data_IF_343910711114
#
_entry.id   IF_343910711114
#
_cell.length_a   1.000
_cell.length_b   1.000
_cell.length_c   1.000
_cell.angle_alpha   90.00
_cell.angle_beta   90.00
_cell.angle_gamma   90.00
#
_symmetry.space_group_name_H-M   'P 1'
#
loop_
_entity.id
_entity.type
_entity.pdbx_description
1 polymer ?
#
# COMPACT_ATOMS: atom_id res chain seq x y z
N UNK A 1 -38.31 13.74 0.53
CA UNK A 1 -37.52 14.84 0.43
C UNK A 1 -37.70 16.54 0.50
N UNK A 2 -36.62 16.42 1.49
CA UNK A 2 -36.99 17.76 2.02
C UNK A 2 -36.50 18.98 1.91
N UNK A 3 -34.97 18.63 1.18
CA UNK A 3 -34.44 20.26 0.29
C UNK A 3 -33.99 19.97 -0.80
N UNK A 4 -34.03 21.13 -1.88
CA UNK A 4 -32.94 21.06 -3.27
C UNK A 4 -31.23 21.36 -3.15
N UNK A 5 -30.91 21.30 -1.66
CA UNK A 5 -29.68 21.43 -1.30
C UNK A 5 -29.63 19.68 -1.22
N UNK A 6 -30.54 18.70 -0.94
CA UNK A 6 -29.84 17.67 -0.57
C UNK A 6 -29.65 16.97 -2.55
N UNK A 7 -30.23 17.45 -3.17
CA UNK A 7 -30.39 17.01 -4.54
C UNK A 7 -28.84 17.75 -5.28
N UNK A 8 -28.26 17.94 -4.61
CA UNK A 8 -26.79 18.73 -5.41
C UNK A 8 -25.73 17.94 -4.26
N UNK A 9 -25.58 17.00 -3.54
CA UNK A 9 -24.94 16.26 -2.98
C UNK A 9 -24.28 15.11 -4.13
N UNK A 10 -24.36 15.19 -5.27
CA UNK A 10 -23.83 14.49 -6.00
C UNK A 10 -22.67 13.90 -5.63
N UNK A 11 -22.58 12.50 -5.45
CA UNK A 11 -21.25 12.07 -4.74
C UNK A 11 -20.38 11.14 -6.01
N UNK A 12 -20.12 12.41 -6.55
CA UNK A 12 -18.91 12.13 -7.89
C UNK A 12 -17.98 11.98 -7.52
N UNK A 13 -17.53 10.62 -7.00
CA UNK A 13 -16.33 9.89 -6.74
C UNK A 13 -16.18 9.43 -7.69
N UNK A 14 -14.90 10.64 -8.21
CA UNK A 14 -13.68 10.15 -9.19
C UNK A 14 -12.92 8.99 -9.04
N UNK A 15 -12.70 8.31 -10.01
CA UNK A 15 -12.02 7.09 -10.10
C UNK A 15 -10.48 7.59 -9.13
N UNK A 16 -9.26 7.23 -8.34
CA UNK A 16 -8.61 7.40 -7.81
C UNK A 16 -7.63 7.92 -8.88
N UNK A 17 -7.10 6.82 -10.00
CA UNK A 17 -6.72 7.00 -11.17
C UNK A 17 -7.34 6.40 -12.04
N UNK A 18 -7.12 6.92 -13.33
CA UNK A 18 -7.68 6.04 -14.28
C UNK A 18 -6.89 4.54 -14.95
N UNK A 19 -7.64 3.99 -15.62
CA UNK A 19 -7.05 2.50 -15.71
C UNK A 19 -5.48 2.53 -16.53
N UNK A 20 -5.66 3.34 -17.61
CA UNK A 20 -4.46 3.94 -18.46
C UNK A 20 -3.25 4.18 -17.77
N UNK A 21 -3.21 5.18 -16.93
CA UNK A 21 -2.28 5.38 -16.36
C UNK A 21 -1.83 5.03 -15.33
N UNK A 22 -2.61 3.71 -14.49
CA UNK A 22 -2.10 2.31 -13.97
C UNK A 22 -1.21 1.81 -14.64
N UNK A 23 -1.89 1.24 -16.02
CA UNK A 23 -1.06 0.30 -17.01
C UNK A 23 0.36 0.77 -17.65
N UNK A 24 0.18 2.21 -17.70
CA UNK A 24 1.27 3.16 -18.29
C UNK A 24 2.57 2.77 -16.87
N UNK A 25 2.50 2.38 -15.95
CA UNK A 25 3.22 1.94 -15.12
C UNK A 25 4.04 0.56 -14.84
N UNK A 26 3.52 -0.13 -15.67
CA UNK A 26 3.98 -1.68 -15.99
C UNK A 26 5.10 -1.90 -16.76
N UNK A 27 6.10 -2.07 -15.95
CA UNK A 27 7.37 -2.74 -15.90
C UNK A 27 7.80 -4.24 -15.74
N UNK A 28 9.25 -4.21 -16.39
CA UNK A 28 9.36 -5.70 -16.02
C UNK A 28 10.73 -5.43 -15.36
N UNK A 29 10.72 -5.78 -13.79
CA UNK A 29 11.76 -5.23 -13.04
C UNK A 29 12.75 -6.90 -13.08
N UNK A 30 13.36 -6.22 -12.26
CA UNK A 30 14.73 -7.68 -12.02
C UNK A 30 14.24 -8.24 -11.07
N UNK A 31 14.21 -9.55 -10.74
CA UNK A 31 13.68 -10.65 -10.03
C UNK A 31 13.96 -10.38 -8.66
N UNK A 32 13.00 -10.60 -7.48
CA UNK A 32 13.68 -10.20 -5.95
C UNK A 32 13.10 -11.16 -5.58
N UNK A 33 13.18 -12.54 -6.01
CA UNK A 33 13.19 -13.79 -5.53
C UNK A 33 15.16 -13.73 -4.26
N UNK A 34 14.77 -14.58 -2.75
CA UNK A 34 15.68 -14.27 -2.69
C UNK A 34 16.98 -15.28 -2.94
N UNK A 35 16.32 -16.45 -3.51
CA UNK A 35 17.43 -17.69 -4.28
C UNK A 35 18.54 -17.19 -5.46
N UNK A 36 17.84 -16.37 -6.01
CA UNK A 36 18.08 -15.74 -7.73
C UNK A 36 19.09 -14.70 -7.29
N UNK A 37 18.91 -13.86 -6.11
CA UNK A 37 20.20 -12.78 -5.30
C UNK A 37 20.86 -12.96 -4.67
N UNK A 38 21.00 -14.65 -4.24
CA UNK A 38 22.37 -14.91 -3.27
C UNK A 38 21.91 -14.78 -1.91
N UNK A 39 22.29 -16.08 -1.01
CA UNK A 39 22.10 -16.24 0.36
C UNK A 39 21.98 -14.78 1.63
N UNK A 40 22.12 -14.02 0.85
CA UNK A 40 21.23 -12.84 1.31
C UNK A 40 20.10 -11.90 0.69
N UNK A 41 19.74 -12.52 0.05
CA UNK A 41 18.35 -11.65 -0.80
C UNK A 41 19.15 -10.39 -1.16
N UNK A 42 17.89 -9.81 -1.87
CA UNK A 42 18.54 -8.06 -2.36
C UNK A 42 19.48 -7.48 -1.20
N UNK A 43 20.35 -6.61 -1.62
CA UNK A 43 20.77 -5.76 -0.22
C UNK A 43 19.93 -4.23 -0.09
N UNK A 44 19.09 -3.87 -1.41
CA UNK A 44 18.25 -3.19 -1.77
C UNK A 44 17.14 -2.85 -0.27
N UNK A 45 17.28 -1.69 0.23
CA UNK A 45 16.46 -1.73 1.33
C UNK A 45 15.36 -1.30 0.79
N UNK A 46 13.87 -2.58 1.74
CA UNK A 46 12.53 -2.66 1.40
C UNK A 46 11.99 -1.82 2.71
N UNK A 47 11.00 -1.48 2.58
CA UNK A 47 9.63 -0.95 2.99
C UNK A 47 8.48 -1.51 2.56
N UNK A 48 8.43 -2.08 3.81
CA UNK A 48 6.36 -2.43 3.89
C UNK A 48 5.44 -1.79 4.18
N UNK A 49 4.38 -1.64 2.87
CA UNK A 49 3.21 -1.24 3.80
C UNK A 49 2.23 -2.38 3.78
N UNK A 50 1.58 -2.48 5.14
CA UNK A 50 0.46 -3.37 6.00
C UNK A 50 -0.74 -2.75 6.36
N UNK A 51 -1.84 -3.19 5.39
CA UNK A 51 -3.13 -2.45 5.72
C UNK A 51 -4.15 -3.66 6.25
N UNK A 52 -4.50 -3.95 7.37
CA UNK A 52 -5.51 -4.91 7.70
C UNK A 52 -6.73 -4.71 7.96
N UNK A 53 -8.13 -5.57 7.89
CA UNK A 53 -8.85 -5.34 8.45
C UNK A 53 -9.75 -7.02 8.63
N UNK A 54 -10.66 -6.89 10.17
CA UNK A 54 -11.15 -8.27 10.90
C UNK A 54 -12.36 -8.56 10.37
N UNK A 55 -13.11 -8.04 9.76
CA UNK A 55 -14.33 -8.58 9.05
C UNK A 55 -14.51 -7.63 7.59
N UNK A 56 -15.05 -8.57 6.79
CA UNK A 56 -15.29 -8.06 5.41
C UNK A 56 -14.06 -7.28 4.36
N UNK A 57 -12.45 -7.56 4.86
CA UNK A 57 -11.69 -6.40 4.63
C UNK A 57 -9.92 -7.58 4.46
N UNK A 58 -9.48 -7.16 3.49
CA UNK A 58 -8.07 -8.32 3.45
C UNK A 58 -7.34 -7.92 4.46
N UNK A 59 -6.23 -8.51 4.36
CA UNK A 59 -4.62 -8.16 5.22
C UNK A 59 -3.78 -8.39 3.67
N UNK A 60 -3.12 -7.11 3.46
CA UNK A 60 -2.63 -6.48 2.43
C UNK A 60 -1.44 -6.45 2.87
N UNK A 61 -0.41 -7.14 2.80
CA UNK A 61 1.37 -6.63 3.00
C UNK A 61 1.96 -6.20 1.45
N UNK A 62 2.65 -5.22 1.36
CA UNK A 62 3.16 -4.73 0.18
C UNK A 62 4.47 -4.06 0.52
N UNK A 63 5.57 -4.93 -0.68
CA UNK A 63 6.84 -4.45 -0.28
C UNK A 63 7.20 -3.70 -1.48
N UNK A 64 8.07 -1.90 -1.04
CA UNK A 64 8.26 -1.16 -2.08
C UNK A 64 9.77 -1.05 -2.25
N UNK A 65 10.57 -0.70 -2.70
CA UNK A 65 11.87 -0.45 -3.06
C UNK A 65 11.84 0.96 -3.90
N UNK A 66 13.25 1.00 -3.78
CA UNK A 66 13.21 2.58 -4.63
C UNK A 66 13.44 1.57 -5.97
N UNK A 67 13.26 2.62 -7.68
CA UNK A 67 13.60 1.82 -8.49
C UNK A 67 15.09 1.21 -8.71
N UNK A 68 14.95 -0.07 -9.06
CA UNK A 68 16.50 -1.22 -9.02
C UNK A 68 17.63 -0.45 -10.11
N UNK A 69 17.02 0.59 -10.87
CA UNK A 69 17.45 0.92 -12.23
C UNK A 69 18.17 1.98 -11.77
N UNK A 70 19.49 2.11 -11.75
CA UNK A 70 20.61 3.41 -11.20
C UNK A 70 20.05 4.81 -11.66
N UNK A 71 19.54 5.03 -12.88
CA UNK A 71 19.31 5.96 -13.73
C UNK A 71 17.50 6.99 -12.93
N UNK A 72 16.58 5.82 -12.36
CA UNK A 72 15.33 5.95 -11.88
C UNK A 72 15.69 5.67 -10.47
N UNK A 73 16.76 6.27 -9.70
CA UNK A 73 16.84 5.64 -8.15
C UNK A 73 15.85 6.22 -7.53
N UNK A 74 15.46 7.81 -7.73
CA UNK A 74 14.66 8.63 -7.36
C UNK A 74 13.00 8.13 -7.67
N UNK A 75 12.93 7.45 -8.16
CA UNK A 75 11.33 6.67 -8.27
C UNK A 75 11.31 5.50 -7.24
N UNK A 76 10.07 5.07 -7.32
CA UNK A 76 9.57 3.75 -6.37
C UNK A 76 9.32 2.51 -7.32
N UNK A 77 9.55 1.65 -6.54
CA UNK A 77 8.97 0.03 -7.42
C UNK A 77 8.41 -0.95 -6.59
N UNK A 78 7.38 -1.51 -6.75
CA UNK A 78 6.35 -2.30 -6.13
C UNK A 78 7.41 -4.26 -6.18
N UNK A 79 7.58 -4.67 -5.65
CA UNK A 79 8.80 -5.58 -6.05
C UNK A 79 7.76 -6.76 -5.31
N UNK A 80 6.74 -6.92 -4.25
CA UNK A 80 6.09 -8.26 -3.92
C UNK A 80 5.02 -7.71 -3.33
N UNK A 81 3.73 -8.49 -3.40
CA UNK A 81 2.66 -8.33 -2.33
C UNK A 81 1.94 -9.74 -2.30
N UNK A 82 1.52 -9.83 -1.14
CA UNK A 82 0.80 -10.78 -0.11
C UNK A 82 -0.28 -10.08 0.05
N UNK A 83 -1.30 -11.27 -0.09
CA UNK A 83 -2.98 -10.70 -0.02
C UNK A 83 -3.36 -11.89 1.25
N UNK A 84 -4.12 -12.01 1.82
CA UNK A 84 -4.89 -12.81 2.79
C UNK A 84 -6.84 -12.23 2.47
N UNK A 85 -7.43 -12.85 2.38
CA UNK A 85 -8.80 -12.99 2.18
C UNK A 85 -9.38 -13.21 3.20
N UNK A 86 -10.56 -12.77 4.00
CA UNK A 86 -11.26 -13.52 4.69
C UNK A 86 -11.96 -14.79 4.23
N UNK A 87 -11.86 -15.83 4.53
CA UNK A 87 -13.14 -16.82 3.95
C UNK A 87 -14.62 -16.27 4.49
N UNK A 88 -15.21 -17.07 3.61
CA UNK A 88 -16.54 -16.51 3.66
C UNK A 88 -17.66 -16.67 4.83
N UNK A 89 -18.00 -15.92 5.31
CA UNK A 89 -18.40 -15.43 6.99
C UNK A 89 -17.45 -15.99 7.98
N UNK A 90 -15.89 -15.90 7.93
CA UNK A 90 -15.17 -15.62 8.78
C UNK A 90 -14.19 -14.49 8.82
N UNK A 91 -13.17 -14.69 9.63
CA UNK A 91 -12.30 -13.66 9.99
C UNK A 91 -10.85 -14.59 9.14
N UNK A 92 -9.75 -13.60 8.95
CA UNK A 92 -8.25 -13.62 8.82
C UNK A 92 -7.60 -13.81 10.20
N UNK A 93 -7.10 -14.62 10.07
CA UNK A 93 -6.18 -15.32 11.68
C UNK A 93 -4.92 -15.04 11.26
N UNK A 94 -4.66 -13.24 12.09
CA UNK A 94 -3.32 -12.57 11.52
C UNK A 94 -1.95 -13.43 11.95
N UNK A 95 -2.03 -14.88 12.85
CA UNK A 95 -0.50 -15.15 12.85
C UNK A 95 -0.22 -15.45 12.07
N UNK A 96 -0.73 -16.15 10.47
CA UNK A 96 -0.20 -16.32 9.15
C UNK A 96 0.57 -14.74 8.36
N UNK A 97 0.16 -13.83 8.66
CA UNK A 97 0.54 -12.75 8.29
C UNK A 97 1.17 -11.98 9.24
N UNK A 98 1.87 -12.66 10.47
CA UNK A 98 2.84 -12.21 11.40
C UNK A 98 4.24 -13.06 11.02
N UNK A 99 3.66 -14.61 10.66
CA UNK A 99 4.53 -15.41 10.14
C UNK A 99 5.52 -14.68 9.15
N UNK A 100 4.31 -14.81 8.28
CA UNK A 100 5.49 -14.06 6.46
C UNK A 100 6.00 -12.66 6.74
N UNK A 101 5.70 -11.81 7.96
CA UNK A 101 6.23 -10.62 8.14
C UNK A 101 7.62 -11.02 8.84
N UNK A 102 7.41 -11.97 9.85
CA UNK A 102 9.15 -12.45 9.84
C UNK A 102 9.70 -13.28 9.06
N UNK A 103 9.21 -13.85 8.63
CA UNK A 103 9.87 -14.59 7.47
C UNK A 103 10.70 -14.03 6.24
N UNK A 104 9.73 -13.00 5.47
CA UNK A 104 10.12 -11.84 4.54
C UNK A 104 11.50 -10.68 5.27
N UNK A 105 11.19 -10.62 6.71
CA UNK A 105 12.33 -9.56 7.44
C UNK A 105 13.86 -10.64 7.35
N UNK A 106 13.56 -11.66 7.86
CA UNK A 106 14.85 -12.84 7.45
C UNK A 106 15.93 -12.72 6.28
N UNK A 107 14.38 -12.26 4.84
CA UNK A 107 15.34 -13.06 3.76
C UNK A 107 15.51 -11.90 3.25
N UNK A 108 14.98 -10.14 3.21
CA UNK A 108 15.41 -9.33 2.84
C UNK A 108 16.13 -7.96 3.67
N UNK A 109 16.62 -6.94 3.43
CA UNK A 109 16.65 -6.20 4.09
C UNK A 109 15.40 -5.04 4.26
N UNK A 110 14.64 -5.45 5.31
CA UNK A 110 13.66 -4.39 5.35
C UNK A 110 13.89 -3.51 6.49
N UNK A 111 13.88 -2.23 6.12
CA UNK A 111 14.30 -1.09 7.11
C UNK A 111 13.32 -0.56 7.44
N UNK A 112 11.93 -0.73 7.18
CA UNK A 112 10.97 -0.39 7.97
C UNK A 112 9.62 -0.70 7.36
N UNK A 113 8.52 -1.29 8.37
CA UNK A 113 6.90 -1.27 7.94
C UNK A 113 6.32 -0.05 8.91
N UNK A 114 5.52 -0.02 7.50
CA UNK A 114 4.50 1.46 7.53
C UNK A 114 3.51 0.23 8.23
N UNK A 115 2.40 1.08 8.98
CA UNK A 115 0.88 0.29 9.03
C UNK A 115 -0.19 1.65 9.46
N UNK A 116 -1.28 0.99 9.23
CA UNK A 116 -2.40 1.77 9.97
C UNK A 116 -2.59 1.06 11.14
N UNK A 117 -2.68 1.78 12.40
CA UNK A 117 -2.54 1.32 14.15
C UNK A 117 -3.92 0.26 13.71
N UNK A 118 -5.08 0.78 13.21
CA UNK A 118 -6.60 0.10 12.91
C UNK A 118 -6.57 -1.44 12.31
N UNK A 119 -6.67 -2.26 13.74
CA UNK A 119 -6.27 -3.53 14.38
C UNK A 119 -4.93 -4.26 14.20
N UNK A 120 -4.29 -3.33 13.41
CA UNK A 120 -2.21 -4.36 13.66
C UNK A 120 -1.59 -3.77 14.96
N UNK A 121 -1.85 -3.11 15.76
CA UNK A 121 -1.44 -2.46 17.02
C UNK A 121 -0.91 -3.15 17.31
N UNK A 122 -1.24 -4.43 18.44
CA UNK A 122 -0.64 -5.21 19.13
C UNK A 122 0.02 -5.92 18.35
N UNK A 123 -0.10 -6.42 17.15
CA UNK A 123 0.68 -7.20 16.50
C UNK A 123 2.40 -6.42 16.31
N UNK A 124 2.40 -4.99 15.48
CA UNK A 124 3.27 -4.04 15.43
C UNK A 124 3.81 -3.99 16.83
N UNK A 125 3.49 -4.17 17.56
CA UNK A 125 4.01 -4.12 19.10
C UNK A 125 4.85 -5.39 19.56
N UNK A 126 4.26 -6.16 19.48
CA UNK A 126 5.33 -7.84 19.26
C UNK A 126 5.66 -7.96 18.41
N UNK A 127 6.34 -7.29 17.15
CA UNK A 127 7.36 -7.09 16.07
C UNK A 127 8.36 -6.39 16.49
N UNK A 128 7.82 -5.07 16.99
CA UNK A 128 8.99 -3.94 17.58
C UNK A 128 9.71 -4.54 18.82
N UNK A 129 9.06 -5.48 19.61
CA UNK A 129 9.45 -5.91 20.94
C UNK A 129 10.39 -6.59 20.88
N UNK A 130 10.06 -8.02 19.80
CA UNK A 130 11.03 -9.31 19.26
C UNK A 130 12.21 -8.03 18.51
N UNK A 131 12.25 -6.99 18.24
CA UNK A 131 13.28 -6.78 17.47
C UNK A 131 13.39 -7.21 15.89
N UNK A 132 12.17 -6.91 15.34
CA UNK A 132 12.34 -7.97 13.97
C UNK A 132 12.00 -7.05 12.82
N UNK A 133 11.69 -5.51 12.59
CA UNK A 133 11.76 -5.00 12.07
C UNK A 133 11.14 -3.08 12.95
N UNK A 134 11.60 -2.38 12.14
CA UNK A 134 11.60 -0.96 12.55
C UNK A 134 9.91 -0.90 12.47
N UNK A 135 8.58 -1.03 13.45
CA UNK A 135 7.54 -0.77 12.77
C UNK A 135 6.59 0.70 12.99
N UNK A 136 6.94 1.73 11.95
CA UNK A 136 6.07 3.13 12.02
C UNK A 136 4.02 3.18 11.55
N UNK A 137 3.64 3.47 12.53
CA UNK A 137 2.35 3.68 12.68
C UNK A 137 2.07 4.90 11.98
N UNK A 138 0.99 4.66 10.78
CA UNK A 138 1.15 5.86 9.79
C UNK A 138 -0.95 6.27 10.19
N UNK A 139 -0.42 7.60 10.93
CA UNK A 139 -1.50 8.48 11.34
C UNK A 139 -2.41 8.70 10.57
N UNK A 140 -3.62 7.98 10.65
CA UNK A 140 -4.73 7.87 9.55
C UNK A 140 -4.85 9.71 9.24
N UNK A 141 -5.23 10.43 9.87
CA UNK A 141 -5.49 12.15 9.11
C UNK A 141 -4.70 12.78 8.10
N UNK A 142 -3.36 13.54 8.65
CA UNK A 142 -2.90 14.02 7.83
C UNK A 142 -1.83 13.38 6.95
N UNK A 143 -0.82 12.36 7.60
CA UNK A 143 -0.29 11.25 6.96
C UNK A 143 -0.54 10.75 5.38
N UNK A 144 -1.62 10.08 5.95
CA UNK A 144 -2.42 9.07 5.25
C UNK A 144 -3.26 10.29 3.96
N UNK A 145 -3.40 11.51 3.85
CA UNK A 145 -3.49 12.29 2.60
C UNK A 145 -2.89 12.69 2.05
N UNK A 146 -1.77 12.85 2.45
CA UNK A 146 -0.21 13.35 2.25
C UNK A 146 -0.11 12.22 1.18
N UNK A 147 0.26 10.66 1.96
CA UNK A 147 0.47 9.76 1.01
C UNK A 147 -0.31 9.34 -0.06
N UNK A 148 -1.45 9.04 0.00
CA UNK A 148 -2.69 9.05 -1.05
C UNK A 148 -2.42 10.09 -2.35
N UNK A 149 -1.95 11.12 -1.90
CA UNK A 149 -2.44 12.50 -2.83
C UNK A 149 -0.67 12.20 -3.81
N UNK A 150 0.08 11.94 -2.59
CA UNK A 150 1.81 11.43 -3.50
C UNK A 150 2.06 10.16 -4.06
N UNK A 151 0.97 9.35 -3.93
CA UNK A 151 1.11 8.38 -4.59
C UNK A 151 0.41 8.23 -6.07
N UNK A 152 -0.76 9.08 -6.46
CA UNK A 152 -1.59 9.38 -7.09
C UNK A 152 -0.84 10.32 -8.55
N UNK A 153 0.36 11.34 -7.73
CA UNK A 153 1.54 12.01 -8.57
C UNK A 153 2.68 10.63 -8.72
N UNK A 154 3.03 10.32 -8.16
CA UNK A 154 3.85 9.55 -8.67
C UNK A 154 3.56 7.95 -10.02
N UNK A 155 2.30 7.79 -9.66
CA UNK A 155 1.47 6.95 -10.74
C UNK A 155 1.33 8.13 -12.33
N UNK A 156 0.84 9.02 -11.92
CA UNK A 156 0.35 9.82 -13.19
C UNK A 156 1.69 10.29 -14.07
N UNK A 157 2.94 10.53 -12.77
CA UNK A 157 3.99 11.25 -13.34
C UNK A 157 4.87 9.66 -13.73
N UNK A 158 4.39 8.77 -13.87
CA UNK A 158 4.76 7.42 -14.28
C UNK A 158 6.06 7.17 -13.79
N UNK A 159 6.26 7.80 -12.26
CA UNK A 159 7.36 7.48 -11.38
C UNK A 159 7.52 6.07 -10.00
N UNK A 160 6.44 5.73 -10.76
CA UNK A 160 5.78 4.33 -9.89
C UNK A 160 6.27 3.18 -11.14
N UNK A 161 6.56 1.63 -10.67
CA UNK A 161 6.83 0.83 -11.32
C UNK A 161 6.24 -0.78 -10.63
N UNK A 162 6.03 -1.02 -11.16
CA UNK A 162 4.86 -2.86 -11.17
C UNK A 162 5.30 -3.35 -12.45
N UNK A 163 5.17 -5.19 -11.26
CA UNK A 163 4.78 -6.33 -12.22
C UNK A 163 3.72 -6.42 -13.06
N UNK A 164 2.53 -6.07 -13.07
CA UNK A 164 1.38 -6.12 -13.19
C UNK A 164 0.41 -6.79 -12.34
N UNK A 165 0.64 -7.25 -11.17
CA UNK A 165 0.20 -7.97 -10.41
C UNK A 165 -1.45 -7.84 -10.73
N UNK A 166 -2.35 -8.76 -10.72
CA UNK A 166 -3.86 -8.65 -11.09
C UNK A 166 -4.53 -8.65 -9.82
N UNK A 167 -4.62 -8.75 -8.72
CA UNK A 167 -4.72 -8.55 -7.25
C UNK A 167 -4.48 -6.73 -6.94
N UNK A 168 -3.38 -6.84 -7.15
CA UNK A 168 -2.96 -5.06 -6.48
C UNK A 168 -3.60 -4.24 -7.82
N UNK A 169 -3.67 -4.85 -9.27
CA UNK A 169 -4.48 -3.60 -10.35
C UNK A 169 -5.79 -3.66 -9.79
N UNK A 170 -6.50 -4.67 -9.91
CA UNK A 170 -8.08 -4.73 -8.95
C UNK A 170 -8.41 -3.85 -7.93
N UNK A 171 -7.07 -3.85 -6.80
CA UNK A 171 -7.63 -2.86 -5.24
C UNK A 171 -7.94 -1.37 -5.93
N UNK A 172 -6.65 -1.14 -6.89
CA UNK A 172 -6.58 0.23 -7.41
C UNK A 172 -7.56 0.33 -8.73
N UNK A 173 -8.34 -0.29 -9.28
CA UNK A 173 -9.88 0.09 -9.88
C UNK A 173 -10.72 0.30 -9.44
N UNK A 174 -10.75 -0.56 -7.77
CA UNK A 174 -11.90 0.04 -6.85
C UNK A 174 -11.63 1.01 -6.60
N UNK A 175 -10.76 1.75 -6.27
CA UNK A 175 -10.02 2.47 -5.34
C UNK A 175 -10.98 3.85 -6.20
N UNK A 176 -11.67 5.43 -5.46
CA UNK A 176 -12.29 6.47 -5.26
C UNK A 176 -11.00 7.24 -5.53
N UNK A 177 -10.95 8.55 -5.39
CA UNK A 177 -10.62 9.99 -4.93
C UNK A 177 -11.42 10.74 -4.04
N UNK A 178 -11.38 10.62 -2.80
CA UNK A 178 -12.21 11.82 -2.16
C UNK A 178 -11.51 13.14 -1.86
N UNK A 179 -12.00 14.37 -2.08
CA UNK A 179 -11.50 15.45 -1.87
C UNK A 179 -11.84 16.13 -0.54
N UNK A 180 -10.81 16.53 0.22
CA UNK A 180 -10.97 16.88 1.30
C UNK A 180 -11.66 18.00 1.67
N UNK A 181 -12.77 18.52 2.13
CA UNK A 181 -13.26 19.44 2.36
C UNK A 181 -12.83 21.11 2.72
N UNK A 182 -11.41 20.89 3.46
CA UNK A 182 -10.89 21.53 3.82
C UNK A 182 -9.32 21.49 3.74
N UNK A 183 -8.83 20.87 2.77
CA UNK A 183 -7.69 20.78 2.08
C UNK A 183 -8.01 20.77 0.50
N UNK A 184 -8.14 21.77 -0.07
CA UNK A 184 -8.76 21.73 -1.63
C UNK A 184 -7.89 21.29 -2.32
N UNK A 185 -6.79 20.72 -2.20
CA UNK A 185 -5.79 19.69 -2.44
C UNK A 185 -5.15 18.39 -2.72
N UNK A 186 -5.52 18.04 -1.17
CA UNK A 186 -5.62 16.66 -0.73
C UNK A 186 -6.77 15.56 -1.52
N UNK A 187 -5.79 14.37 -1.42
CA UNK A 187 -7.08 13.12 -1.88
C UNK A 187 -6.93 12.22 -1.08
N UNK A 188 -8.39 11.03 -0.02
CA UNK A 188 -8.10 10.18 0.52
C UNK A 188 -8.75 9.16 -0.98
N UNK A 189 -7.64 7.98 -0.76
CA UNK A 189 -8.81 6.76 -1.16
C UNK A 189 -9.90 5.79 -0.42
N UNK A 190 -10.47 6.10 -1.28
CA UNK A 190 -11.96 5.07 -0.69
C UNK A 190 -12.30 4.42 -1.59
N UNK A 191 -13.34 3.91 -1.24
CA UNK A 191 -13.62 2.74 -1.66
C UNK A 191 -14.91 2.98 -3.00
N UNK A 192 -14.89 2.70 -3.95
CA UNK A 192 -15.90 2.77 -4.89
C UNK A 192 -17.49 2.20 -4.67
N UNK A 193 -17.27 1.20 -3.89
CA UNK A 193 -18.46 0.69 -3.05
C UNK A 193 -18.38 0.00 -2.28
N UNK A 194 -18.56 -0.45 -0.85
CA UNK A 194 -18.87 -1.34 0.26
C UNK A 194 -18.31 -2.34 0.07
N UNK A 195 -18.40 -3.14 -0.87
CA UNK A 195 -17.39 -4.51 -1.15
C UNK A 195 -16.51 -4.42 -1.69
N UNK A 196 -16.20 -3.48 -2.22
CA UNK A 196 -14.74 -3.15 -2.90
C UNK A 196 -13.56 -3.32 -2.32
N UNK A 197 -12.78 -4.13 -2.37
CA UNK A 197 -11.36 -4.43 -1.62
C UNK A 197 -10.40 -2.74 -2.00
N UNK A 198 -9.52 -2.50 -1.05
CA UNK A 198 -9.29 -1.21 -1.75
C UNK A 198 -7.43 -1.42 -0.50
N UNK A 199 -7.39 -2.46 0.23
CA UNK A 199 -6.17 -2.41 0.94
C UNK A 199 -5.31 -2.61 0.80
N UNK A 200 -4.50 -2.79 -0.65
CA UNK A 200 -3.51 -2.71 -0.97
C UNK A 200 -2.73 -1.88 -1.70
N UNK A 201 -4.12 -1.03 -2.56
CA UNK A 201 -3.55 0.56 -2.79
C UNK A 201 -3.17 1.25 -1.37
N UNK A 202 -3.82 1.31 -0.52
CA UNK A 202 -3.80 1.84 0.81
C UNK A 202 -2.21 1.46 1.33
N UNK A 203 -2.30 0.42 1.13
CA UNK A 203 -0.79 -0.13 2.05
C UNK A 203 0.58 0.51 1.03
N UNK A 204 0.32 0.41 -0.51
CA UNK A 204 1.00 0.95 -1.52
C UNK A 204 1.50 1.99 -1.34
N UNK A 205 0.15 2.92 -0.63
CA UNK A 205 0.44 4.31 -0.67
C UNK A 205 1.34 4.26 1.21
N UNK A 206 1.43 3.78 2.09
CA UNK A 206 2.11 3.91 3.22
C UNK A 206 3.23 3.48 2.82
N UNK A 207 4.11 2.92 1.77
CA UNK A 207 5.25 2.02 1.64
C UNK A 207 5.95 3.51 0.82
N UNK A 208 5.12 3.83 -0.05
CA UNK A 208 6.06 4.49 -1.37
C UNK A 208 6.04 5.39 -0.41
N UNK A 209 5.01 6.43 0.25
CA UNK A 209 5.57 7.67 1.08
C UNK A 209 7.03 7.31 1.90
N UNK A 210 6.89 5.74 2.60
CA UNK A 210 7.94 5.88 3.40
C UNK A 210 9.32 5.62 2.95
N UNK A 211 9.27 4.76 1.93
CA UNK A 211 10.22 4.64 0.74
C UNK A 211 11.10 6.03 0.06
N UNK A 212 10.32 6.81 0.11
CA UNK A 212 10.53 8.63 -0.84
C UNK A 212 11.25 8.99 0.82
N UNK A 213 10.36 8.99 1.80
CA UNK A 213 11.05 9.41 3.17
C UNK A 213 12.82 9.37 3.72
N UNK A 214 13.04 7.60 3.29
CA UNK A 214 13.68 7.53 3.90
C UNK A 214 15.22 7.49 3.44
N UNK A 215 15.47 8.35 2.55
CA UNK A 215 17.08 8.91 1.74
C UNK A 215 17.57 7.84 1.13
N UNK A 216 16.88 6.48 1.43
CA UNK A 216 17.65 4.96 0.71
C UNK A 216 18.34 4.76 -0.48
#
# INVERSE_FOLDING_TARGET
PETVTDALAGDEQSSFIPEQLWDACLEELPSFAPEEVGLAGTKEPVVLGVDAGVSNDCFGIVAVTRHPHPSRHDDVAIRAIRLWEPPKGEHIDFAEPEKFIREICRLYNVVQLAYDPYQLESMMQNLTRDAVVWCEPFNQQKDRLIADSELRDLIVNRRLAHDGNRSLREHFLNAAAKLQAKEDSQIRIVKKAPHRKVDLAVATSMACNRCLYLLL
#
